data_IF_022023208428
#
_entry.id   IF_022023208428
#
_cell.length_a   1.000
_cell.length_b   1.000
_cell.length_c   1.000
_cell.angle_alpha   90.00
_cell.angle_beta   90.00
_cell.angle_gamma   90.00
#
_symmetry.space_group_name_H-M   'P 1'
#
loop_
_entity.id
_entity.type
_entity.pdbx_description
1 polymer ?
#
# COMPACT_ATOMS: atom_id res chain seq x y z
N UNK A 1 44.14 -13.64 -9.54
CA UNK A 1 43.09 -13.25 -9.43
C UNK A 1 41.70 -14.29 -8.56
N UNK A 2 40.94 -13.58 -7.70
CA UNK A 2 40.33 -14.23 -7.38
C UNK A 2 39.05 -14.95 -7.81
N UNK A 3 38.89 -16.28 -7.70
CA UNK A 3 37.92 -16.77 -8.42
C UNK A 3 36.74 -16.81 -7.31
N UNK A 4 35.57 -15.53 -7.56
CA UNK A 4 34.19 -15.68 -6.37
C UNK A 4 33.63 -16.92 -7.02
N UNK A 5 33.23 -17.75 -5.97
CA UNK A 5 32.81 -19.20 -6.26
C UNK A 5 31.36 -18.62 -7.03
N UNK A 6 30.87 -19.05 -7.89
CA UNK A 6 29.72 -18.64 -8.62
C UNK A 6 28.70 -18.77 -8.17
N UNK A 7 28.30 -19.52 -7.06
CA UNK A 7 27.69 -19.60 -6.20
C UNK A 7 26.99 -18.61 -5.34
N UNK A 8 28.26 -17.87 -4.91
CA UNK A 8 28.31 -17.05 -4.18
C UNK A 8 27.50 -15.57 -4.60
N UNK A 9 27.89 -15.43 -6.28
CA UNK A 9 27.77 -14.78 -6.66
C UNK A 9 26.01 -14.46 -7.57
N UNK A 10 25.84 -15.92 -7.90
CA UNK A 10 24.31 -16.31 -7.76
C UNK A 10 23.46 -15.87 -6.48
N UNK A 11 23.84 -16.57 -5.32
CA UNK A 11 22.93 -16.42 -4.28
C UNK A 11 22.98 -14.98 -3.84
N UNK A 12 23.31 -13.91 -3.63
CA UNK A 12 23.70 -12.61 -3.67
C UNK A 12 22.62 -11.82 -4.85
N UNK A 13 22.86 -12.43 -6.22
CA UNK A 13 22.15 -11.71 -7.00
C UNK A 13 20.44 -12.49 -6.90
N UNK A 14 20.51 -13.33 -6.04
CA UNK A 14 18.89 -13.90 -5.89
C UNK A 14 18.24 -13.15 -4.37
N UNK A 15 19.26 -13.03 -3.46
CA UNK A 15 18.73 -12.30 -2.43
C UNK A 15 18.28 -10.70 -2.54
N UNK A 16 19.34 -10.01 -3.29
CA UNK A 16 18.76 -8.55 -3.94
C UNK A 16 17.32 -8.65 -4.60
N UNK A 17 17.51 -9.45 -5.34
CA UNK A 17 15.93 -9.65 -6.06
C UNK A 17 14.94 -9.88 -5.26
N UNK A 18 15.18 -10.62 -4.24
CA UNK A 18 13.52 -11.10 -3.53
C UNK A 18 13.93 -9.81 -2.06
N UNK A 19 14.79 -8.87 -1.79
CA UNK A 19 15.05 -7.61 -1.34
C UNK A 19 14.27 -6.70 -2.18
N UNK A 20 14.74 -6.63 -3.60
CA UNK A 20 13.72 -5.60 -4.29
C UNK A 20 12.43 -5.89 -4.34
N UNK A 21 11.87 -7.06 -4.58
CA UNK A 21 10.20 -7.17 -4.80
C UNK A 21 9.73 -7.27 -3.37
N UNK A 22 10.06 -7.78 -2.20
CA UNK A 22 9.99 -7.01 -1.03
C UNK A 22 9.88 -5.65 -0.59
N UNK A 23 10.79 -5.04 -0.78
CA UNK A 23 10.84 -3.53 -0.68
C UNK A 23 9.46 -2.32 -1.68
N UNK A 24 9.30 -3.28 -2.64
CA UNK A 24 7.86 -2.67 -3.22
C UNK A 24 6.96 -3.21 -2.80
N UNK A 25 6.60 -3.65 -2.25
CA UNK A 25 5.11 -4.31 -1.83
C UNK A 25 5.16 -3.47 -0.06
N UNK A 26 6.91 -3.68 -0.01
CA UNK A 26 6.36 -3.01 1.73
C UNK A 26 6.38 -1.51 1.32
N UNK A 27 6.94 -0.25 0.10
CA UNK A 27 6.77 0.60 -0.15
C UNK A 27 5.06 0.91 -0.59
N UNK A 28 4.54 0.03 -0.99
CA UNK A 28 3.31 -0.15 -1.66
C UNK A 28 1.76 -0.02 -0.17
N UNK A 29 2.50 -0.59 1.42
CA UNK A 29 1.68 -0.98 1.99
C UNK A 29 2.30 0.81 3.10
N UNK A 30 2.77 1.26 2.93
CA UNK A 30 3.41 2.81 3.85
C UNK A 30 2.55 3.67 2.76
N UNK A 31 2.47 3.91 1.72
CA UNK A 31 1.73 4.63 0.88
C UNK A 31 0.55 4.65 1.18
N UNK A 32 -0.17 3.44 1.50
CA UNK A 32 -1.30 3.32 1.97
C UNK A 32 -1.74 3.68 3.77
N UNK A 33 -0.93 3.36 4.39
CA UNK A 33 -0.79 4.39 5.46
C UNK A 33 -0.52 5.90 5.60
N UNK A 34 0.30 6.07 5.04
CA UNK A 34 0.47 6.93 4.34
C UNK A 34 -0.95 8.47 4.14
N UNK A 35 -1.07 7.71 3.02
CA UNK A 35 -2.62 8.29 2.73
C UNK A 35 -3.92 8.36 3.80
N UNK A 36 -3.45 7.37 4.51
CA UNK A 36 -4.78 7.05 5.75
C UNK A 36 -4.19 7.90 6.77
N UNK A 37 -3.21 8.49 6.86
CA UNK A 37 -2.44 9.37 7.86
C UNK A 37 -2.67 11.19 7.41
N UNK A 38 -2.64 11.27 6.21
CA UNK A 38 -3.37 12.46 5.81
C UNK A 38 -4.95 12.74 5.89
N UNK A 39 -5.47 11.49 5.41
CA UNK A 39 -7.18 11.59 5.39
C UNK A 39 -7.57 12.02 6.88
N UNK A 40 -6.69 11.28 8.04
CA UNK A 40 -7.02 11.43 9.51
C UNK A 40 -6.72 12.78 9.77
N UNK A 41 -5.35 13.33 9.08
CA UNK A 41 -4.88 14.88 9.64
C UNK A 41 -6.07 16.16 8.85
N UNK A 42 -6.82 15.48 7.73
CA UNK A 42 -7.76 16.59 7.24
C UNK A 42 -9.32 16.36 7.94
N UNK A 43 -9.58 15.35 8.04
CA UNK A 43 -10.28 14.98 8.53
C UNK A 43 -10.78 13.89 9.93
N UNK A 44 -10.15 14.60 11.17
CA UNK A 44 -9.85 13.57 12.51
C UNK A 44 -11.38 12.53 13.02
N UNK A 45 -12.61 13.22 12.14
CA UNK A 45 -13.62 12.22 12.32
C UNK A 45 -13.69 11.49 11.57
N UNK A 46 -13.18 11.06 10.20
CA UNK A 46 -12.69 9.74 9.60
C UNK A 46 -11.76 9.02 10.28
N UNK A 47 -10.78 9.24 10.84
CA UNK A 47 -10.07 8.58 11.21
C UNK A 47 -10.27 7.48 12.62
N UNK A 48 -11.37 7.74 13.41
CA UNK A 48 -12.23 6.91 14.64
C UNK A 48 -12.54 5.50 13.56
N UNK A 49 -13.06 6.08 11.99
CA UNK A 49 -13.80 4.91 11.51
C UNK A 49 -12.42 4.08 10.77
N UNK A 50 -11.17 4.20 10.82
CA UNK A 50 -10.06 3.44 10.01
C UNK A 50 -9.47 2.56 10.92
N UNK A 51 -9.86 2.07 12.23
CA UNK A 51 -9.14 0.97 12.97
C UNK A 51 -9.38 -0.51 12.13
N UNK A 52 -10.25 -0.74 11.81
CA UNK A 52 -10.20 -1.85 10.97
C UNK A 52 -10.76 -1.52 9.73
N UNK A 53 -10.04 -2.28 8.47
CA UNK A 53 -10.25 -2.54 7.10
C UNK A 53 -11.66 -1.54 6.22
N UNK A 54 -11.55 -0.50 6.53
CA UNK A 54 -12.86 0.36 5.46
C UNK A 54 -12.51 0.46 4.33
N UNK A 55 -13.55 -0.08 3.54
CA UNK A 55 -12.85 0.27 2.18
C UNK A 55 -13.98 1.69 1.70
N UNK A 56 -12.73 1.92 0.94
CA UNK A 56 -13.04 3.51 -0.08
C UNK A 56 -14.29 4.00 -0.20
N UNK A 57 -15.39 3.03 -0.17
CA UNK A 57 -16.64 3.37 -0.29
C UNK A 57 -17.36 3.78 0.83
N UNK A 58 -16.75 3.24 1.77
CA UNK A 58 -17.76 3.63 3.21
C UNK A 58 -17.15 4.89 3.81
N UNK A 59 -15.92 5.35 3.39
CA UNK A 59 -15.07 6.50 3.45
C UNK A 59 -15.86 7.79 2.72
N UNK A 60 -16.40 7.66 1.48
CA UNK A 60 -16.90 8.28 0.48
C UNK A 60 -18.25 8.58 1.27
N UNK A 61 -18.92 7.65 1.58
CA UNK A 61 -20.37 7.96 2.63
C UNK A 61 -19.79 8.84 3.73
N UNK A 62 -18.86 8.50 4.66
CA UNK A 62 -18.66 9.30 5.55
C UNK A 62 -18.60 10.74 5.33
N UNK A 63 -17.97 10.65 4.35
CA UNK A 63 -17.65 11.89 4.04
C UNK A 63 -18.64 13.17 3.49
N UNK A 64 -19.72 12.62 2.60
CA UNK A 64 -21.00 12.91 2.46
C UNK A 64 -22.02 13.28 3.23
N UNK A 65 -22.21 12.36 4.12
CA UNK A 65 -22.82 12.77 5.46
C UNK A 65 -22.25 14.00 6.32
N UNK A 66 -21.06 14.53 6.90
CA UNK A 66 -20.02 15.28 7.07
C UNK A 66 -20.07 15.80 6.00
N UNK A 67 -21.28 17.60 5.95
CA UNK A 67 -21.08 18.91 5.30
C UNK A 67 -20.03 19.45 5.95
N UNK A 68 -18.90 18.91 4.94
CA UNK A 68 -17.59 19.73 5.55
C UNK A 68 -17.36 20.42 4.44
N UNK A 69 -16.55 21.98 4.75
CA UNK A 69 -16.39 22.95 3.39
C UNK A 69 -15.67 22.07 2.37
N UNK A 70 -15.89 22.88 1.00
CA UNK A 70 -16.25 22.39 0.03
C UNK A 70 -14.91 22.38 -0.80
N UNK A 71 -13.79 23.18 0.11
CA UNK A 71 -12.13 22.74 -0.31
C UNK A 71 -11.42 21.83 0.36
N UNK A 72 -11.98 21.38 1.46
CA UNK A 72 -11.31 20.02 2.48
C UNK A 72 -12.36 18.55 1.84
N UNK A 73 -13.82 18.80 1.40
CA UNK A 73 -13.80 17.38 0.43
C UNK A 73 -13.56 17.32 -0.70
N UNK A 74 -13.02 18.18 -1.19
CA UNK A 74 -12.20 17.62 -2.96
C UNK A 74 -11.07 17.14 -2.57
N UNK A 75 -10.23 17.55 -1.75
CA UNK A 75 -8.52 17.14 -1.08
C UNK A 75 -8.90 15.87 -0.50
N UNK A 76 -10.13 15.68 0.14
CA UNK A 76 -10.28 14.38 1.31
C UNK A 76 -10.52 13.21 0.32
N UNK A 77 -11.53 13.68 -1.05
CA UNK A 77 -12.23 12.86 -2.13
C UNK A 77 -10.35 12.21 -2.97
N UNK A 78 -10.08 12.73 -3.14
CA UNK A 78 -8.93 13.04 -4.02
C UNK A 78 -7.88 11.87 -3.16
N UNK A 79 -7.82 12.18 -2.01
CA UNK A 79 -7.27 11.11 -1.05
C UNK A 79 -7.72 9.73 -1.01
N UNK A 80 -8.86 9.57 -0.72
CA UNK A 80 -9.80 8.07 -1.15
C UNK A 80 -9.47 8.14 -2.75
N UNK A 81 -9.72 8.48 -3.33
CA UNK A 81 -9.52 7.91 -4.87
C UNK A 81 -8.00 7.40 -5.03
N UNK A 82 -6.73 7.57 -4.35
CA UNK A 82 -5.62 7.52 -4.52
C UNK A 82 -5.52 6.39 -3.29
N UNK A 83 -6.28 6.26 -2.18
CA UNK A 83 -6.23 5.11 -1.67
C UNK A 83 -6.89 3.96 -2.47
N UNK A 84 -7.67 4.07 -2.88
CA UNK A 84 -8.75 2.96 -3.97
C UNK A 84 -7.67 2.38 -5.03
N UNK A 85 -7.32 3.51 -5.75
CA UNK A 85 -5.79 3.21 -6.77
C UNK A 85 -4.68 1.74 -5.90
N UNK A 86 -4.29 2.78 -5.12
CA UNK A 86 -3.20 1.74 -4.50
C UNK A 86 -3.68 0.61 -3.64
N UNK A 87 -5.07 0.61 -3.39
CA UNK A 87 -5.36 -0.75 -2.98
C UNK A 87 -5.84 -1.93 -4.18
N UNK A 88 -5.82 -1.38 -5.14
CA UNK A 88 -6.55 -2.02 -6.46
C UNK A 88 -4.77 -2.64 -7.14
N UNK A 89 -4.15 -1.80 -7.31
CA UNK A 89 -2.78 -2.47 -7.65
C UNK A 89 -2.20 -2.94 -7.03
N UNK A 90 -1.96 -2.56 -5.42
CA UNK A 90 -1.31 -3.71 -4.60
C UNK A 90 -1.88 -4.90 -4.57
N UNK A 91 -2.99 -5.23 -4.78
CA UNK A 91 -3.24 -6.56 -4.87
C UNK A 91 -3.51 -7.08 -5.98
N UNK A 92 -3.30 -6.46 -7.22
CA UNK A 92 -3.17 -6.91 -8.52
C UNK A 92 -1.85 -7.60 -8.62
N UNK A 93 -0.51 -6.77 -8.01
CA UNK A 93 0.91 -7.18 -7.91
C UNK A 93 0.72 -8.43 -7.68
N UNK A 94 0.13 -8.86 -6.23
CA UNK A 94 0.46 -10.03 -5.26
C UNK A 94 -0.47 -11.71 -6.22
N UNK A 95 -1.26 -10.90 -7.35
CA UNK A 95 -1.71 -12.13 -7.94
C UNK A 95 -0.58 -12.27 -9.17
N UNK A 96 0.70 -11.51 -9.20
CA UNK A 96 1.69 -11.44 -10.39
C UNK A 96 2.90 -12.17 -9.68
N UNK A 97 3.28 -13.36 -11.12
CA UNK A 97 4.64 -12.95 -10.77
C UNK A 97 6.08 -11.90 -11.19
N UNK A 98 6.98 -11.51 -10.04
CA UNK A 98 7.12 -12.40 -8.95
C UNK A 98 7.08 -11.98 -7.78
N UNK A 99 6.31 -10.83 -8.09
CA UNK A 99 5.15 -10.72 -6.31
C UNK A 99 4.59 -11.92 -5.66
N UNK A 100 4.05 -12.98 -6.31
CA UNK A 100 2.93 -13.56 -6.04
C UNK A 100 4.26 -14.72 -4.80
N UNK A 101 4.81 -14.85 -5.37
CA UNK A 101 5.61 -15.92 -4.53
C UNK A 101 6.46 -15.48 -3.35
N UNK A 102 7.44 -13.99 -3.29
CA UNK A 102 7.72 -13.49 -2.88
C UNK A 102 6.86 -12.78 -1.44
N UNK A 103 5.39 -12.68 -2.06
CA UNK A 103 4.40 -12.25 -1.21
C UNK A 103 4.13 -13.11 -0.17
N UNK A 104 3.43 -14.47 -0.76
CA UNK A 104 3.60 -15.71 0.18
C UNK A 104 4.90 -15.90 1.30
N UNK A 105 6.18 -15.76 0.22
CA UNK A 105 6.87 -16.11 1.22
C UNK A 105 7.17 -15.09 2.92
N UNK A 106 7.18 -13.72 2.33
CA UNK A 106 7.07 -12.80 3.25
C UNK A 106 5.78 -12.35 3.69
N UNK A 107 5.09 -13.14 3.84
CA UNK A 107 4.06 -13.15 4.58
C UNK A 107 2.43 -11.61 4.00
N UNK A 108 2.50 -11.26 3.16
CA UNK A 108 2.39 -10.18 2.75
C UNK A 108 0.78 -10.91 2.13
N UNK A 109 -0.11 -9.93 2.67
CA UNK A 109 -1.89 -10.16 2.68
C UNK A 109 -2.06 -9.05 1.11
N UNK A 110 -3.15 -9.39 1.19
CA UNK A 110 -4.17 -8.18 0.52
C UNK A 110 -4.84 -7.44 1.31
N UNK A 111 -4.85 -6.30 0.63
CA UNK A 111 -5.95 -5.31 1.56
C UNK A 111 -7.17 -5.09 1.32
#
# INVERSE_FOLDING_TARGET
MGFIPLFIMLGSGALLFFLTVKNELQRKLNQQKELLFKLNSLNPALGILVDDSSDPDLLIAALKDKKTENGITEKALKIIRDLKVNRIQYNQLLKKAPYNWVGKIARFQAI
#
